data_IF_636397107150
#
_entry.id   IF_636397107150
#
_cell.length_a   1.000
_cell.length_b   1.000
_cell.length_c   1.000
_cell.angle_alpha   90.00
_cell.angle_beta   90.00
_cell.angle_gamma   90.00
#
_symmetry.space_group_name_H-M   'P 1'
#
loop_
_entity.id
_entity.type
_entity.pdbx_description
1 polymer ?
#
# COMPACT_ATOMS: atom_id res chain seq x y z
N UNK A 1 35.12 -21.24 57.18
CA UNK A 1 34.10 -21.58 56.81
C UNK A 1 34.60 -20.85 55.38
N UNK A 2 34.42 -22.17 54.45
CA UNK A 2 35.03 -20.91 52.95
C UNK A 2 33.31 -21.00 52.10
N UNK A 3 33.64 -20.08 51.27
CA UNK A 3 32.40 -20.29 50.16
C UNK A 3 31.17 -19.39 50.24
N UNK A 4 31.28 -18.22 49.81
CA UNK A 4 30.72 -17.06 50.24
C UNK A 4 30.95 -15.90 49.31
N UNK A 5 31.73 -15.70 47.89
CA UNK A 5 31.93 -14.86 47.16
C UNK A 5 32.04 -15.15 45.91
N UNK A 6 31.00 -15.90 45.16
CA UNK A 6 31.00 -16.47 43.40
C UNK A 6 30.06 -16.25 42.89
N UNK A 7 29.10 -15.20 42.92
CA UNK A 7 27.56 -15.22 42.10
C UNK A 7 27.68 -13.39 41.98
N UNK A 8 28.50 -12.58 41.33
CA UNK A 8 28.53 -11.66 40.17
C UNK A 8 29.00 -11.88 38.99
N UNK A 9 28.26 -12.66 38.36
CA UNK A 9 28.38 -13.23 36.69
C UNK A 9 26.73 -13.46 36.39
N UNK A 10 25.81 -13.14 36.57
CA UNK A 10 24.45 -12.95 35.49
C UNK A 10 24.15 -12.25 34.80
N UNK A 11 24.99 -12.11 33.15
CA UNK A 11 23.60 -11.55 32.08
C UNK A 11 23.44 -10.24 31.89
N UNK A 12 24.15 -9.02 31.54
CA UNK A 12 23.91 -8.13 31.38
C UNK A 12 24.50 -8.18 29.90
N UNK A 13 23.42 -8.93 28.96
CA UNK A 13 23.71 -8.54 27.61
C UNK A 13 22.29 -9.61 26.71
N UNK A 14 20.95 -9.07 27.26
CA UNK A 14 19.93 -9.23 26.31
C UNK A 14 18.90 -8.53 26.00
N UNK A 15 19.88 -7.21 25.61
CA UNK A 15 19.00 -6.57 24.66
C UNK A 15 19.08 -6.43 22.93
N UNK A 16 17.99 -7.58 23.32
CA UNK A 16 18.06 -8.60 21.73
C UNK A 16 16.61 -6.66 20.94
N UNK A 17 17.35 -5.80 20.79
CA UNK A 17 17.14 -5.14 19.85
C UNK A 17 16.12 -5.82 18.85
N UNK A 18 14.84 -5.95 19.21
CA UNK A 18 13.67 -6.34 18.44
C UNK A 18 13.69 -5.19 17.19
N UNK A 19 14.37 -4.97 16.58
CA UNK A 19 14.01 -3.96 15.28
C UNK A 19 12.89 -4.30 14.82
N UNK A 20 11.76 -3.01 14.82
CA UNK A 20 10.34 -3.62 14.71
C UNK A 20 10.68 -4.69 12.97
N UNK A 21 10.40 -5.30 12.56
CA UNK A 21 10.52 -6.00 11.46
C UNK A 21 9.53 -5.02 10.71
N UNK A 22 10.12 -4.43 9.33
CA UNK A 22 9.44 -3.44 8.36
C UNK A 22 8.10 -4.03 8.07
N UNK A 23 7.10 -3.79 8.44
CA UNK A 23 5.80 -4.90 8.52
C UNK A 23 5.57 -4.37 6.86
N UNK A 24 5.59 -4.97 5.99
CA UNK A 24 4.46 -4.51 4.90
C UNK A 24 3.01 -4.76 5.40
N UNK A 25 2.51 -3.53 5.87
CA UNK A 25 1.28 -3.07 6.06
C UNK A 25 0.45 -3.56 4.65
N UNK A 26 -0.51 -4.28 4.42
CA UNK A 26 -1.61 -4.43 3.28
C UNK A 26 -2.50 -3.49 3.63
N UNK A 27 -3.14 -2.34 3.13
CA UNK A 27 -3.79 -0.97 2.83
C UNK A 27 -4.95 -1.48 1.63
N UNK A 28 -6.09 -0.79 2.10
CA UNK A 28 -7.36 -0.52 1.39
C UNK A 28 -7.77 1.08 1.26
N UNK A 29 -7.48 1.46 -0.03
CA UNK A 29 -7.82 3.09 -0.26
C UNK A 29 -8.98 2.89 -1.05
N UNK A 30 -10.06 3.86 -1.00
CA UNK A 30 -11.11 3.90 -1.68
C UNK A 30 -10.79 5.99 -2.09
N UNK A 31 -10.92 5.92 -3.42
CA UNK A 31 -10.66 7.11 -4.11
C UNK A 31 -11.03 7.67 -5.72
N UNK A 32 -10.86 8.72 -6.54
CA UNK A 32 -10.84 9.13 -7.56
C UNK A 32 -9.43 8.99 -7.87
N UNK A 33 -9.35 8.69 -9.04
CA UNK A 33 -8.21 9.09 -9.93
C UNK A 33 -7.79 10.30 -10.66
N UNK A 34 -6.76 11.10 -9.69
CA UNK A 34 -6.37 11.96 -10.36
C UNK A 34 -5.05 12.16 -11.62
N UNK A 35 -4.91 11.18 -11.56
CA UNK A 35 -3.44 10.91 -12.90
C UNK A 35 -2.98 9.50 -12.62
N UNK A 36 -2.86 8.69 -14.02
CA UNK A 36 -2.54 7.61 -13.77
C UNK A 36 -1.25 7.26 -15.56
N UNK A 37 0.09 7.56 -15.04
CA UNK A 37 1.47 7.00 -16.24
C UNK A 37 1.72 5.81 -15.91
N UNK A 38 1.76 4.90 -16.45
CA UNK A 38 2.09 3.21 -16.59
C UNK A 38 3.44 3.39 -16.87
N UNK A 39 3.70 4.50 -17.88
CA UNK A 39 4.84 4.66 -17.97
C UNK A 39 6.43 4.96 -17.31
N UNK A 40 5.63 5.82 -16.43
CA UNK A 40 6.24 6.61 -15.16
C UNK A 40 5.95 5.46 -14.17
N UNK A 41 5.27 4.25 -14.06
CA UNK A 41 4.66 3.40 -12.92
C UNK A 41 3.92 4.02 -12.02
N UNK A 42 3.19 5.27 -12.64
CA UNK A 42 2.76 5.84 -11.07
C UNK A 42 0.84 6.07 -11.26
N UNK A 43 0.29 6.03 -10.14
CA UNK A 43 -1.32 6.09 -9.97
C UNK A 43 -1.10 7.68 -9.01
N UNK A 44 -2.46 8.13 -9.30
CA UNK A 44 -2.24 8.94 -8.22
C UNK A 44 -3.80 9.23 -7.94
N UNK A 45 -4.48 9.31 -6.10
CA UNK A 45 -5.47 8.35 -5.97
C UNK A 45 -6.30 9.48 -5.11
N UNK A 46 -6.81 10.55 -5.00
CA UNK A 46 -6.98 11.71 -4.34
C UNK A 46 -8.46 11.13 -3.38
N UNK A 47 -8.50 10.81 -1.78
CA UNK A 47 -9.48 10.56 -0.76
C UNK A 47 -10.95 11.63 -1.16
N UNK A 48 -12.01 11.43 -0.53
CA UNK A 48 -13.01 12.65 -0.21
C UNK A 48 -12.23 13.28 0.48
N UNK A 49 -11.76 13.21 2.10
CA UNK A 49 -11.19 13.78 2.67
C UNK A 49 -10.19 14.87 1.85
N UNK A 50 -9.49 14.76 0.76
CA UNK A 50 -8.69 15.58 0.23
C UNK A 50 -7.50 15.25 -0.03
N UNK A 51 -6.96 14.24 0.63
CA UNK A 51 -5.48 13.47 0.97
C UNK A 51 -5.53 13.07 -0.21
N UNK A 52 -4.51 12.82 -0.98
CA UNK A 52 -3.76 12.77 -2.51
C UNK A 52 -2.38 11.30 -1.61
N UNK A 53 -3.05 10.10 -2.49
CA UNK A 53 -2.21 9.15 -2.55
C UNK A 53 -1.32 8.91 -3.83
N UNK A 54 0.05 9.09 -4.08
CA UNK A 54 1.06 8.34 -4.72
C UNK A 54 0.77 7.28 -4.54
N UNK A 55 0.69 6.31 -5.95
CA UNK A 55 1.24 4.55 -5.41
C UNK A 55 2.15 4.41 -7.14
N UNK A 56 3.02 3.43 -6.24
CA UNK A 56 3.37 2.27 -7.68
C UNK A 56 2.64 2.08 -8.54
N UNK A 57 2.16 1.34 -10.05
CA UNK A 57 1.74 0.59 -10.19
C UNK A 57 2.78 0.16 -11.30
N UNK A 58 2.01 -1.42 -11.17
CA UNK A 58 3.27 -2.41 -12.19
C UNK A 58 2.81 -3.00 -13.15
N UNK A 59 3.45 -3.76 -14.12
CA UNK A 59 2.29 -4.87 -15.03
C UNK A 59 1.65 -5.90 -14.42
N UNK A 60 1.86 -6.54 -13.10
CA UNK A 60 1.67 -7.35 -12.30
C UNK A 60 0.67 -6.81 -11.06
N UNK A 61 0.09 -5.78 -11.36
CA UNK A 61 -0.56 -5.28 -10.79
C UNK A 61 -1.93 -5.54 -10.80
N UNK A 62 -3.18 -5.72 -10.24
CA UNK A 62 -4.19 -6.55 -10.60
C UNK A 62 -5.36 -5.75 -11.02
N UNK A 63 -5.64 -5.31 -12.17
CA UNK A 63 -7.31 -4.50 -12.47
C UNK A 63 -8.30 -5.49 -12.67
N UNK A 64 -9.13 -5.10 -11.87
CA UNK A 64 -10.50 -5.46 -12.22
C UNK A 64 -11.69 -4.39 -12.83
N UNK A 65 -12.22 -4.80 -13.83
CA UNK A 65 -12.99 -3.56 -14.08
C UNK A 65 -14.07 -4.33 -14.50
N UNK A 66 -15.93 -4.38 -14.63
CA UNK A 66 -17.31 -4.59 -14.83
C UNK A 66 -17.04 -6.55 -14.29
N UNK A 67 -16.16 -7.06 -12.84
CA UNK A 67 -15.73 -8.06 -12.86
C UNK A 67 -15.15 -8.83 -13.35
N UNK A 68 -14.44 -8.38 -14.50
CA UNK A 68 -13.44 -9.21 -15.31
C UNK A 68 -12.25 -8.71 -14.91
N UNK A 69 -11.07 -9.37 -15.09
CA UNK A 69 -9.71 -8.88 -15.00
C UNK A 69 -9.38 -7.53 -16.25
N UNK A 70 -8.59 -7.21 -16.89
CA UNK A 70 -8.37 -6.46 -17.34
C UNK A 70 -6.67 -5.80 -17.21
N UNK A 71 -6.73 -4.76 -18.44
CA UNK A 71 -5.10 -4.50 -17.54
C UNK A 71 -5.21 -2.49 -17.18
N UNK A 72 -4.13 -2.22 -16.87
CA UNK A 72 -3.72 -0.68 -16.35
C UNK A 72 -4.05 0.25 -17.59
N UNK A 73 -4.38 -0.57 -18.66
CA UNK A 73 -4.84 0.52 -19.94
C UNK A 73 -6.33 1.31 -19.59
N UNK A 74 -7.32 0.64 -19.14
CA UNK A 74 -8.52 1.00 -19.15
C UNK A 74 -8.81 2.00 -17.70
N UNK A 75 -7.91 2.25 -17.10
CA UNK A 75 -7.97 3.09 -15.65
C UNK A 75 -8.00 4.64 -15.91
N UNK A 76 -8.72 5.89 -15.97
CA UNK A 76 -8.24 6.67 -16.34
C UNK A 76 -8.82 7.59 -14.99
N UNK A 77 -8.15 8.90 -15.77
CA UNK A 77 -8.32 10.18 -14.70
C UNK A 77 -10.30 10.31 -14.21
N UNK A 78 -10.80 10.84 -12.90
CA UNK A 78 -12.14 10.87 -12.62
C UNK A 78 -12.56 9.10 -12.23
N UNK A 79 -11.84 8.54 -12.40
CA UNK A 79 -12.18 7.23 -12.31
C UNK A 79 -12.65 6.69 -10.89
N UNK A 80 -13.54 6.30 -9.96
CA UNK A 80 -13.59 5.90 -8.86
C UNK A 80 -13.24 4.39 -8.14
N UNK A 81 -12.07 4.18 -7.80
CA UNK A 81 -11.55 2.97 -7.41
C UNK A 81 -11.40 2.64 -6.33
N UNK A 82 -11.29 1.45 -5.65
CA UNK A 82 -10.63 0.72 -4.65
C UNK A 82 -8.86 0.05 -5.23
N UNK A 83 -8.53 0.57 -4.26
CA UNK A 83 -6.80 -0.04 -4.49
C UNK A 83 -6.79 -1.01 -2.90
N UNK A 84 -5.74 -1.92 -3.07
CA UNK A 84 -5.23 -2.83 -2.42
C UNK A 84 -3.99 -2.49 -3.29
N UNK A 85 -3.27 -1.97 -1.15
CA UNK A 85 -1.64 -1.37 -1.36
C UNK A 85 -0.95 -1.88 -0.75
N UNK A 86 0.65 -2.23 -0.68
CA UNK A 86 1.51 -2.56 -0.10
C UNK A 86 2.51 -0.84 0.71
N UNK A 87 2.16 -0.71 2.07
CA UNK A 87 3.46 0.45 2.83
C UNK A 87 4.42 -0.54 3.17
N UNK A 88 5.41 0.08 2.56
CA UNK A 88 6.69 -0.07 2.94
C UNK A 88 7.24 1.06 3.61
N UNK A 89 8.04 1.19 4.19
CA UNK A 89 8.64 1.96 4.94
C UNK A 89 9.90 2.46 4.44
N UNK A 90 9.93 3.81 4.05
CA UNK A 90 10.95 4.16 3.15
C UNK A 90 11.27 3.87 1.54
N UNK A 91 9.67 3.30 0.86
CA UNK A 91 9.71 3.14 -0.17
C UNK A 91 8.20 3.44 -0.62
N UNK A 92 8.36 3.28 -1.78
CA UNK A 92 7.25 3.74 -2.60
C UNK A 92 6.31 2.93 -2.06
N UNK A 93 4.42 3.51 -2.25
CA UNK A 93 3.68 2.98 -1.65
C UNK A 93 3.19 1.85 -3.14
N UNK A 94 3.25 0.21 -3.16
CA UNK A 94 2.88 -0.22 -3.97
C UNK A 94 1.64 -1.25 -4.42
N UNK A 95 1.03 -0.44 -5.75
CA UNK A 95 -0.82 -0.74 -5.84
C UNK A 95 -0.52 -2.55 -6.07
N UNK A 96 -1.30 -3.36 -4.96
CA UNK A 96 -1.28 -5.02 -5.81
C UNK A 96 -2.50 -4.98 -6.38
N UNK A 97 -3.93 -4.36 -5.93
CA UNK A 97 -4.47 -4.52 -7.16
C UNK A 97 -6.10 -3.51 -6.97
N UNK A 98 -6.62 -2.83 -8.23
CA UNK A 98 -7.24 -1.58 -8.46
C UNK A 98 -9.04 -2.07 -8.59
N UNK A 99 -9.34 -2.33 -8.26
CA UNK A 99 -11.20 -2.51 -8.71
C UNK A 99 -11.75 -0.82 -8.76
N UNK A 100 -12.40 -1.25 -10.25
CA UNK A 100 -12.83 0.30 -11.01
C UNK A 100 -14.73 -0.14 -10.61
N UNK A 101 -14.90 0.97 -9.53
CA UNK A 101 -16.01 1.01 -9.08
C UNK A 101 -17.20 1.38 -9.59
N UNK A 102 -16.94 2.07 -10.68
CA UNK A 102 -17.54 2.25 -12.01
C UNK A 102 -17.94 3.38 -11.29
N UNK A 103 -18.25 5.03 -12.17
CA UNK A 103 -18.40 5.70 -11.51
C UNK A 103 -20.10 5.73 -12.18
N UNK A 104 -21.07 6.65 -11.91
CA UNK A 104 -22.23 6.74 -11.85
C UNK A 104 -22.41 7.61 -13.53
N UNK A 105 -21.74 6.97 -14.31
CA UNK A 105 -21.89 7.62 -15.96
C UNK A 105 -23.20 7.17 -16.36
N UNK A 106 -23.87 6.97 -15.95
CA UNK A 106 -25.35 7.07 -16.87
C UNK A 106 -26.15 8.19 -16.23
N UNK A 107 -26.08 8.90 -15.63
CA UNK A 107 -27.03 10.04 -15.54
C UNK A 107 -27.36 10.76 -16.69
N UNK A 108 -28.09 10.37 -18.03
CA UNK A 108 -28.36 11.23 -18.93
C UNK A 108 -27.72 12.82 -18.98
N UNK A 109 -27.43 13.30 -20.04
CA UNK A 109 -27.65 14.34 -20.82
C UNK A 109 -28.15 14.20 -22.03
#
# INVERSE_FOLDING_TARGET
MSAGRAALALLAALGLWTAPAAGHEERLLVGRVETIDPARRLMVVSKADGERRRLEVNPETEVIACRTRAGLTVVRAGELVRVKYLEKPGNATEAQSILLLGGLDGRAR
#
